data_IF_909068833243
#
_entry.id   IF_909068833243
#
_cell.length_a   1.000
_cell.length_b   1.000
_cell.length_c   1.000
_cell.angle_alpha   90.00
_cell.angle_beta   90.00
_cell.angle_gamma   90.00
#
_symmetry.space_group_name_H-M   'P 1'
#
loop_
_entity.id
_entity.type
_entity.pdbx_description
1 polymer ?
#
# COMPACT_ATOMS: atom_id res chain seq x y z
N UNK A 1 8.47 6.67 -4.43
CA UNK A 1 7.23 6.00 -4.12
C UNK A 1 5.86 6.52 -3.53
N UNK A 2 4.92 6.49 -3.73
CA UNK A 2 3.53 6.82 -3.63
C UNK A 2 2.85 5.81 -2.59
N UNK A 3 2.21 6.83 -1.36
CA UNK A 3 1.32 6.48 -0.48
C UNK A 3 0.20 7.06 -0.50
N UNK A 4 -1.20 6.34 -0.12
CA UNK A 4 -1.88 6.77 -0.49
C UNK A 4 -2.79 7.08 0.69
N UNK A 5 -3.40 8.53 1.80
CA UNK A 5 -3.37 8.35 2.77
C UNK A 5 -5.57 8.62 3.06
N UNK A 6 -5.96 7.92 3.75
CA UNK A 6 -7.64 7.57 3.60
C UNK A 6 -8.10 9.02 4.39
N UNK A 7 -8.05 10.16 3.90
CA UNK A 7 -8.85 11.06 5.07
C UNK A 7 -9.72 10.94 5.87
N UNK A 8 -10.87 10.16 5.08
CA UNK A 8 -11.90 9.57 6.16
C UNK A 8 -11.75 9.24 7.34
N UNK A 9 -10.94 7.90 7.62
CA UNK A 9 -9.95 7.23 8.93
C UNK A 9 -8.77 8.10 9.40
N UNK A 10 -8.32 8.86 8.91
CA UNK A 10 -7.02 9.08 9.45
C UNK A 10 -6.77 9.68 10.99
N UNK A 11 -7.50 10.40 11.05
CA UNK A 11 -7.87 10.47 12.80
C UNK A 11 -7.92 9.66 13.55
N UNK A 12 -8.43 8.19 12.81
CA UNK A 12 -9.02 7.18 13.85
C UNK A 12 -7.61 6.60 14.02
N UNK A 13 -7.05 6.35 12.94
CA UNK A 13 -6.17 5.47 12.47
C UNK A 13 -4.85 6.13 12.97
N UNK A 14 -4.66 7.38 13.29
CA UNK A 14 -3.60 8.48 14.02
C UNK A 14 -3.79 8.06 15.28
N UNK A 15 -4.95 8.27 15.69
CA UNK A 15 -5.17 8.19 17.01
C UNK A 15 -5.32 6.64 18.17
N UNK A 16 -4.92 6.04 17.78
CA UNK A 16 -5.31 4.65 18.21
C UNK A 16 -3.54 3.94 19.00
N UNK A 17 -3.69 3.53 20.07
CA UNK A 17 -2.66 2.90 20.37
C UNK A 17 -2.75 1.25 19.89
N UNK A 18 -3.61 0.64 19.13
CA UNK A 18 -3.80 -0.74 18.86
C UNK A 18 -2.40 -1.19 17.91
N UNK A 19 -1.96 -2.39 17.94
CA UNK A 19 -0.61 -3.03 17.61
C UNK A 19 -1.48 -3.28 15.99
N UNK A 20 -0.24 -3.53 15.48
CA UNK A 20 -0.49 -4.33 13.90
C UNK A 20 -1.21 -5.51 14.30
N UNK A 21 -0.68 -6.61 15.41
CA UNK A 21 -1.19 -7.85 15.55
C UNK A 21 -2.82 -7.57 16.04
N UNK A 22 -3.14 -6.90 16.55
CA UNK A 22 -4.49 -6.34 16.94
C UNK A 22 -5.58 -6.12 15.81
N UNK A 23 -4.78 -5.81 14.46
CA UNK A 23 -5.80 -5.45 13.08
C UNK A 23 -5.48 -7.03 12.28
N UNK A 24 -4.94 -7.93 12.40
CA UNK A 24 -4.47 -8.93 11.57
C UNK A 24 -3.80 -8.66 10.45
N UNK A 25 -2.75 -7.47 10.95
CA UNK A 25 -1.73 -6.70 9.99
C UNK A 25 -0.32 -7.13 9.59
N UNK A 26 -0.20 -8.08 10.36
CA UNK A 26 1.08 -8.53 11.14
C UNK A 26 0.49 -10.10 10.78
N UNK A 27 1.72 -10.75 10.60
CA UNK A 27 1.43 -12.31 11.08
C UNK A 27 3.32 -12.98 12.38
N UNK A 28 3.97 -11.47 12.49
CA UNK A 28 5.27 -11.78 13.29
C UNK A 28 4.57 -12.14 14.81
N UNK A 29 5.12 -12.62 14.70
CA UNK A 29 5.11 -13.55 16.25
C UNK A 29 6.19 -12.04 17.17
N UNK A 30 5.48 -11.89 18.05
CA UNK A 30 6.13 -10.44 18.91
C UNK A 30 6.50 -8.86 18.12
N UNK A 31 5.89 -8.89 17.16
CA UNK A 31 5.65 -7.61 15.99
C UNK A 31 5.01 -6.59 17.16
N UNK A 32 5.68 -5.37 17.97
CA UNK A 32 5.25 -4.44 18.86
C UNK A 32 4.83 -3.24 18.25
N UNK A 33 4.84 -2.84 17.32
CA UNK A 33 4.74 -1.96 15.93
C UNK A 33 3.45 -1.50 16.41
N UNK A 34 3.08 -0.15 16.12
CA UNK A 34 1.20 0.31 16.59
C UNK A 34 1.19 0.81 14.69
N UNK A 35 -0.07 0.69 14.71
CA UNK A 35 -0.51 1.23 13.69
C UNK A 35 0.23 2.63 12.74
N UNK A 36 0.47 3.51 14.00
CA UNK A 36 0.73 4.90 13.95
C UNK A 36 2.36 4.68 13.26
N UNK A 37 2.75 3.47 14.10
CA UNK A 37 4.52 3.86 13.48
C UNK A 37 4.25 3.22 11.87
N UNK A 38 3.46 2.70 11.71
CA UNK A 38 3.04 2.02 9.78
C UNK A 38 3.07 3.00 9.03
N UNK A 39 1.60 3.89 9.62
CA UNK A 39 1.67 4.94 8.78
C UNK A 39 2.47 6.36 8.89
N UNK A 40 3.33 6.25 10.12
CA UNK A 40 4.08 7.11 9.91
C UNK A 40 5.43 7.48 8.84
N UNK A 41 5.80 5.54 8.85
CA UNK A 41 6.96 5.13 7.88
C UNK A 41 6.52 5.57 6.24
N UNK A 42 5.20 5.16 6.33
CA UNK A 42 4.80 4.85 4.68
C UNK A 42 4.87 6.61 4.49
N UNK A 43 4.62 7.53 5.32
CA UNK A 43 4.30 9.09 5.13
C UNK A 43 5.70 9.66 5.02
N UNK A 44 6.64 9.20 5.34
CA UNK A 44 7.79 10.08 5.60
C UNK A 44 8.94 9.12 4.46
N UNK A 45 8.67 8.06 3.64
CA UNK A 45 9.36 7.51 3.00
C UNK A 45 8.31 7.98 1.48
N UNK A 46 7.47 8.23 1.30
CA UNK A 46 6.50 8.82 0.44
C UNK A 46 7.60 9.73 -0.71
N UNK A 47 7.48 10.12 -1.93
CA UNK A 47 7.64 11.44 -2.88
C UNK A 47 6.39 11.54 -3.38
N UNK A 48 5.40 10.97 -3.15
CA UNK A 48 3.86 11.31 -3.93
C UNK A 48 2.80 10.83 -2.57
N UNK A 49 2.28 11.65 -1.77
CA UNK A 49 1.10 11.09 -1.29
C UNK A 49 -0.36 11.83 -1.57
N UNK A 50 -0.93 11.02 -2.08
CA UNK A 50 -2.37 11.20 -2.21
C UNK A 50 -3.74 11.29 -1.30
N UNK A 51 -3.91 11.89 -0.65
CA UNK A 51 -4.94 12.60 0.09
C UNK A 51 -6.70 12.17 -0.82
N UNK A 52 -6.81 10.83 -0.56
CA UNK A 52 -8.13 10.00 -1.41
C UNK A 52 -9.39 10.27 0.09
N UNK A 53 -10.15 10.40 -0.94
CA UNK A 53 -11.55 10.57 -0.12
C UNK A 53 -11.70 11.79 0.86
N UNK A 54 -11.23 12.83 0.01
CA UNK A 54 -11.67 14.06 0.40
C UNK A 54 -12.81 14.66 0.11
N UNK A 55 -13.81 14.11 -0.58
CA UNK A 55 -15.44 14.16 -0.79
C UNK A 55 -16.26 13.44 0.22
N UNK A 56 -15.26 13.05 1.35
CA UNK A 56 -15.91 12.41 2.75
C UNK A 56 -15.58 13.27 3.66
N UNK A 57 -14.70 14.64 3.80
CA UNK A 57 -14.37 15.25 5.18
C UNK A 57 -14.39 16.52 4.49
N UNK A 58 -14.20 17.76 5.90
CA UNK A 58 -14.53 18.69 5.03
C UNK A 58 -13.02 19.75 5.03
N UNK A 59 -13.33 21.15 4.34
CA UNK A 59 -11.93 21.58 4.47
C UNK A 59 -11.17 21.75 4.94
N UNK A 60 -11.57 21.64 6.55
CA UNK A 60 -10.60 22.11 7.27
C UNK A 60 -9.80 20.75 7.96
N UNK A 61 -10.55 19.97 7.87
CA UNK A 61 -9.68 18.43 8.24
C UNK A 61 -8.93 17.91 7.04
N UNK A 62 -9.23 18.65 5.97
CA UNK A 62 -7.82 18.42 4.92
C UNK A 62 -6.75 19.27 4.74
N UNK A 63 -7.15 20.49 5.02
CA UNK A 63 -6.05 21.55 5.59
C UNK A 63 -5.34 20.90 6.99
N UNK A 64 -5.83 20.83 8.16
CA UNK A 64 -5.22 19.86 9.04
C UNK A 64 -4.12 18.81 8.57
N UNK A 65 -4.52 17.32 7.68
CA UNK A 65 -4.23 16.42 7.57
C UNK A 65 -2.85 17.03 6.55
N UNK A 66 -3.13 18.00 5.97
CA UNK A 66 -1.99 18.58 4.72
C UNK A 66 -0.75 18.96 5.67
N UNK A 67 -1.15 19.93 6.83
CA UNK A 67 -0.35 20.71 7.78
C UNK A 67 0.65 19.59 8.68
N UNK A 68 -0.18 18.64 9.21
CA UNK A 68 0.12 17.53 9.95
C UNK A 68 1.43 16.40 8.94
N UNK A 69 0.94 16.10 7.84
CA UNK A 69 1.73 15.38 6.71
C UNK A 69 2.46 16.33 6.60
N UNK A 70 2.93 17.79 6.07
CA UNK A 70 3.69 18.38 5.97
C UNK A 70 5.39 18.35 6.86
N UNK A 71 4.64 18.38 7.85
CA UNK A 71 5.39 18.30 9.20
C UNK A 71 6.24 16.66 9.30
N UNK A 72 5.62 15.83 9.19
CA UNK A 72 6.16 14.33 8.78
C UNK A 72 7.08 14.00 7.79
N UNK A 73 6.76 14.92 6.49
CA UNK A 73 7.71 15.15 4.80
C UNK A 73 7.21 15.97 4.54
N UNK A 74 8.37 17.13 4.97
CA UNK A 74 7.99 18.77 4.13
C UNK A 74 8.18 18.37 2.38
N UNK A 75 9.13 17.66 2.14
CA UNK A 75 9.30 17.48 0.44
C UNK A 75 8.42 16.36 -0.43
N UNK A 76 7.19 15.39 -0.04
CA UNK A 76 6.62 15.22 -0.75
C UNK A 76 5.71 15.64 -1.53
N UNK A 77 5.01 15.23 -2.53
CA UNK A 77 4.12 16.24 -3.29
C UNK A 77 2.84 15.49 -3.15
N UNK A 78 2.00 16.43 -2.70
CA UNK A 78 0.68 16.02 -2.21
C UNK A 78 -0.44 16.32 -3.03
N UNK A 79 -1.02 15.28 -3.31
CA UNK A 79 -2.28 15.23 -4.47
C UNK A 79 -3.65 14.97 -3.61
N UNK A 80 -4.84 16.06 -3.81
CA UNK A 80 -6.09 15.40 -2.99
C UNK A 80 -6.80 14.88 -4.43
N UNK A 81 -7.32 13.65 -3.79
CA UNK A 81 -8.13 12.83 -4.98
C UNK A 81 -9.88 12.35 -4.17
N UNK A 82 -10.76 12.18 -5.10
CA UNK A 82 -11.81 11.76 -4.94
C UNK A 82 -11.85 10.02 -5.79
N UNK A 83 -12.04 9.25 -4.77
CA UNK A 83 -12.04 7.93 -5.51
C UNK A 83 -11.26 7.20 -6.30
N UNK A 84 -9.65 8.02 -6.13
CA UNK A 84 -8.27 7.79 -6.30
C UNK A 84 -8.39 7.91 -7.50
N UNK A 85 -9.00 9.16 -8.24
CA UNK A 85 -9.18 9.72 -9.30
C UNK A 85 -7.63 10.49 -9.35
N UNK A 86 -6.90 10.29 -9.86
CA UNK A 86 -5.28 10.47 -10.30
C UNK A 86 -4.91 10.97 -11.45
N UNK A 87 -4.07 11.81 -12.51
CA UNK A 87 -3.49 11.95 -13.57
C UNK A 87 -2.56 10.78 -13.73
N UNK A 88 -2.62 10.19 -14.22
CA UNK A 88 -1.15 8.58 -13.95
C UNK A 88 -0.18 9.65 -14.53
N UNK A 89 0.15 10.62 -14.85
CA UNK A 89 1.38 11.54 -15.29
C UNK A 89 2.06 12.11 -13.87
N UNK A 90 0.96 12.48 -12.71
CA UNK A 90 1.03 13.03 -11.69
C UNK A 90 2.37 11.74 -11.05
N UNK A 91 2.34 10.38 -11.34
CA UNK A 91 2.71 9.63 -10.23
C UNK A 91 3.67 8.61 -10.87
N UNK A 92 3.71 8.73 -12.32
CA UNK A 92 4.98 7.87 -13.38
C UNK A 92 5.76 9.14 -13.57
N UNK A 93 6.55 8.50 -14.03
CA UNK A 93 7.94 9.18 -14.50
C UNK A 93 8.32 10.76 -13.42
N UNK A 94 7.81 10.65 -12.48
CA UNK A 94 8.11 11.98 -11.98
C UNK A 94 9.41 12.47 -11.97
N UNK A 95 10.63 11.74 -11.52
CA UNK A 95 11.75 12.11 -11.55
C UNK A 95 12.29 12.18 -10.06
N UNK A 96 10.65 12.08 -9.07
CA UNK A 96 10.88 12.46 -7.58
C UNK A 96 12.21 11.82 -6.51
N UNK A 97 12.13 10.90 -7.10
CA UNK A 97 12.93 9.45 -6.22
C UNK A 97 14.47 9.92 -6.54
N UNK A 98 14.88 10.05 -5.35
CA UNK A 98 16.58 10.42 -4.96
C UNK A 98 17.23 9.35 -4.01
N UNK A 99 18.16 8.81 -4.70
CA UNK A 99 18.44 7.35 -3.65
C UNK A 99 19.04 7.97 -2.44
N UNK A 100 20.20 9.01 -2.47
CA UNK A 100 20.81 9.75 -1.62
C UNK A 100 20.32 10.13 -0.43
N UNK A 101 19.30 10.98 -0.64
CA UNK A 101 18.25 11.40 0.01
C UNK A 101 17.26 10.19 0.95
N UNK A 102 16.79 9.07 0.11
CA UNK A 102 16.03 7.72 0.63
C UNK A 102 17.24 7.21 1.71
N UNK A 103 18.64 6.75 1.09
CA UNK A 103 19.78 5.95 2.12
C UNK A 103 19.54 7.04 3.48
N UNK A 104 19.21 8.46 3.61
CA UNK A 104 19.34 9.13 5.09
C UNK A 104 18.24 9.00 5.57
N UNK A 105 16.96 8.68 5.43
CA UNK A 105 16.00 8.30 6.20
C UNK A 105 16.29 7.64 7.09
N UNK A 106 15.82 7.65 8.47
CA UNK A 106 15.69 6.85 9.82
C UNK A 106 15.30 5.57 9.60
N UNK A 107 14.39 5.17 8.31
CA UNK A 107 13.98 3.72 8.24
C UNK A 107 14.49 3.08 7.55
N UNK A 108 15.40 3.50 6.25
CA UNK A 108 15.72 2.81 5.65
C UNK A 108 17.38 2.54 5.81
N UNK A 109 18.03 3.56 6.95
CA UNK A 109 19.04 3.07 7.90
C UNK A 109 18.83 1.60 8.68
N UNK A 110 17.89 1.81 9.57
CA UNK A 110 17.34 0.67 10.22
C UNK A 110 17.03 -0.55 9.28
N UNK A 111 16.83 -0.82 7.78
CA UNK A 111 16.76 -1.93 6.89
C UNK A 111 18.09 -2.24 6.67
N UNK A 112 18.90 -1.31 6.20
CA UNK A 112 20.55 -1.20 5.55
C UNK A 112 21.19 -2.20 6.62
N UNK A 113 21.05 -1.83 7.98
CA UNK A 113 21.54 -2.31 9.33
C UNK A 113 21.26 -3.48 9.71
N UNK A 114 20.40 -4.28 8.88
CA UNK A 114 19.48 -5.10 9.37
C UNK A 114 20.52 -6.59 8.50
N UNK A 115 20.95 -7.15 9.35
CA UNK A 115 21.96 -8.16 8.80
C UNK A 115 21.46 -9.24 8.26
N UNK A 116 19.96 -9.57 8.42
CA UNK A 116 19.33 -10.59 7.82
C UNK A 116 17.98 -9.92 6.99
N UNK A 117 17.74 -9.77 5.80
CA UNK A 117 16.75 -9.20 5.21
C UNK A 117 16.32 -10.89 4.88
N UNK A 118 15.11 -11.08 5.48
CA UNK A 118 14.38 -12.51 5.11
C UNK A 118 13.29 -11.98 3.86
N UNK A 119 13.25 -12.22 2.64
CA UNK A 119 12.51 -11.83 1.77
C UNK A 119 10.83 -11.78 2.07
N UNK A 120 10.02 -11.11 2.03
CA UNK A 120 8.70 -11.35 2.37
C UNK A 120 7.98 -12.28 1.93
N UNK A 121 8.99 -13.08 0.77
CA UNK A 121 7.85 -14.58 0.46
C UNK A 121 8.23 -15.58 0.99
N UNK A 122 9.54 -15.27 1.94
CA UNK A 122 9.75 -16.74 2.80
C UNK A 122 9.77 -16.21 4.24
N UNK A 123 9.18 -14.92 4.36
CA UNK A 123 8.67 -14.92 5.80
C UNK A 123 7.10 -14.69 6.17
N UNK A 124 6.59 -14.89 5.17
CA UNK A 124 4.99 -15.29 5.47
C UNK A 124 4.17 -16.13 4.52
N UNK A 125 5.27 -16.97 4.16
CA UNK A 125 4.86 -17.97 3.30
C UNK A 125 4.54 -18.02 2.02
N UNK A 126 4.28 -16.74 1.80
CA UNK A 126 3.51 -16.31 0.83
C UNK A 126 4.36 -16.18 -1.11
N UNK A 127 3.83 -17.08 -1.78
CA UNK A 127 4.50 -17.13 -3.01
C UNK A 127 3.86 -16.68 -4.28
N UNK A 128 4.09 -16.01 -5.27
CA UNK A 128 3.63 -15.56 -6.58
C UNK A 128 3.87 -16.11 -7.85
N UNK A 129 3.07 -16.44 -8.72
CA UNK A 129 3.30 -17.42 -9.54
C UNK A 129 2.32 -16.90 -11.15
N UNK A 130 2.97 -16.25 -12.31
CA UNK A 130 2.08 -16.13 -13.41
C UNK A 130 1.90 -17.37 -14.39
N UNK A 131 0.93 -17.18 -14.02
CA UNK A 131 -0.15 -18.31 -15.75
C UNK A 131 -0.27 -17.32 -16.51
N UNK A 132 0.80 -18.09 -18.21
CA UNK A 132 0.58 -17.32 -19.45
C UNK A 132 0.12 -18.87 -19.92
N UNK A 133 -0.82 -18.30 -21.08
CA UNK A 133 -1.73 -19.08 -22.05
C UNK A 133 -2.50 -18.65 -23.22
N UNK A 134 -2.35 -18.86 -24.33
CA UNK A 134 -2.43 -18.22 -25.16
C UNK A 134 -3.83 -18.46 -25.67
N UNK A 135 -4.67 -19.77 -25.13
CA UNK A 135 -5.60 -19.90 -25.26
C UNK A 135 -7.09 -19.43 -24.57
N UNK A 136 -8.15 -19.14 -25.03
CA UNK A 136 -9.15 -18.81 -24.16
C UNK A 136 -9.67 -19.51 -23.31
N UNK A 137 -10.25 -19.31 -22.25
CA UNK A 137 -11.12 -19.98 -20.82
C UNK A 137 -12.48 -20.48 -21.66
N UNK A 138 -12.51 -21.45 -21.09
CA UNK A 138 -14.35 -22.01 -21.46
C UNK A 138 -15.09 -21.29 -20.72
N UNK A 139 -16.10 -20.90 -21.01
CA UNK A 139 -16.90 -20.23 -19.62
C UNK A 139 -16.99 -20.52 -18.62
N UNK A 140 -17.69 -21.72 -18.93
CA UNK A 140 -18.80 -22.78 -17.85
C UNK A 140 -17.26 -23.41 -17.22
N UNK A 141 -16.01 -23.62 -17.29
CA UNK A 141 -15.26 -24.15 -16.80
C UNK A 141 -14.27 -23.40 -15.76
N UNK A 142 -14.40 -22.14 -16.35
CA UNK A 142 -13.59 -20.57 -15.71
C UNK A 142 -14.81 -20.10 -14.52
N UNK A 143 -16.33 -20.38 -15.06
CA UNK A 143 -16.99 -19.98 -13.78
C UNK A 143 -16.88 -21.30 -12.36
N UNK A 144 -17.20 -22.65 -12.95
CA UNK A 144 -16.66 -23.63 -11.75
C UNK A 144 -15.55 -23.70 -11.35
N UNK A 145 -14.80 -22.94 -11.66
CA UNK A 145 -13.23 -22.76 -10.78
C UNK A 145 -13.10 -22.10 -10.18
N UNK A 146 -13.14 -20.89 -10.48
CA UNK A 146 -13.48 -19.97 -9.63
C UNK A 146 -14.50 -19.56 -8.41
N UNK A 147 -15.58 -20.52 -8.49
CA UNK A 147 -16.46 -20.34 -7.63
C UNK A 147 -16.95 -21.88 -7.03
N UNK A 148 -16.29 -22.90 -7.06
CA UNK A 148 -16.37 -23.88 -6.64
C UNK A 148 -14.81 -24.83 -6.33
N UNK A 149 -14.28 -24.57 -7.15
CA UNK A 149 -12.81 -24.78 -7.59
C UNK A 149 -11.86 -24.16 -7.03
N UNK A 150 -11.46 -22.84 -6.68
CA UNK A 150 -10.48 -22.03 -6.51
C UNK A 150 -9.80 -22.57 -4.94
N UNK A 151 -8.56 -22.72 -4.98
CA UNK A 151 -7.58 -22.90 -4.29
C UNK A 151 -7.83 -22.21 -3.05
N UNK A 152 -7.94 -22.58 -1.88
CA UNK A 152 -8.33 -22.08 -0.57
C UNK A 152 -6.78 -20.95 -0.18
N UNK A 153 -5.81 -21.61 -0.48
CA UNK A 153 -4.82 -21.02 -0.16
C UNK A 153 -4.40 -19.68 -1.03
N UNK A 154 -5.18 -19.41 -2.01
CA UNK A 154 -4.95 -18.32 -2.97
C UNK A 154 -5.62 -16.85 -2.33
N UNK A 155 -4.43 -16.10 -1.82
CA UNK A 155 -5.10 -14.85 -1.46
C UNK A 155 -5.38 -13.69 -2.45
N UNK A 156 -5.16 -13.63 -3.62
CA UNK A 156 -5.05 -13.21 -4.65
C UNK A 156 -4.90 -13.69 -6.01
N UNK A 157 -5.46 -13.47 -6.95
CA UNK A 157 -5.63 -13.14 -8.68
C UNK A 157 -5.69 -11.99 -9.22
N UNK A 158 -4.88 -11.50 -10.34
CA UNK A 158 -5.45 -10.11 -11.46
C UNK A 158 -5.05 -11.17 -12.59
N UNK A 159 -5.56 -10.68 -13.42
CA UNK A 159 -4.72 -10.78 -14.70
C UNK A 159 -5.82 -10.69 -15.98
N UNK A 160 -5.29 -10.63 -17.37
CA UNK A 160 -6.32 -10.70 -18.11
C UNK A 160 -6.43 -11.99 -19.22
N UNK A 161 -7.76 -11.89 -19.12
CA UNK A 161 -8.28 -13.15 -19.75
C UNK A 161 -9.30 -12.95 -20.94
N UNK A 162 -9.63 -13.71 -21.93
CA UNK A 162 -10.86 -13.74 -23.04
C UNK A 162 -11.60 -15.22 -23.00
N UNK A 163 -12.47 -15.48 -23.03
CA UNK A 163 -13.64 -16.25 -23.00
C UNK A 163 -13.53 -16.74 -24.73
N UNK A 164 -13.85 -18.22 -24.78
CA UNK A 164 -14.08 -18.90 -25.67
C UNK A 164 -15.67 -18.25 -26.19
N UNK A 165 -16.25 -17.75 -27.10
CA UNK A 165 -17.45 -17.24 -27.96
C UNK A 165 -17.65 -18.72 -28.73
#
# INVERSE_FOLDING_TARGET
MVTVVDCYNFEKDFGTTELLMDRELTDIEGDHRTIVNLLTDQIEFANVIILNKTDLVDAETVGFLKAAIRKLNPDAKIIHSEFSKVNPKELLNTGLFDFETAQNAAGWQKELESEHHTPETEEYGISSFVFRNKKPFHPLRLWEYLNINYPQGALRAKGLFWLAS
#
